data_IF_197472901062
#
_entry.id   IF_197472901062
#
_cell.length_a   1.000
_cell.length_b   1.000
_cell.length_c   1.000
_cell.angle_alpha   90.00
_cell.angle_beta   90.00
_cell.angle_gamma   90.00
#
_symmetry.space_group_name_H-M   'P 1'
#
loop_
_entity.id
_entity.type
_entity.pdbx_description
1 polymer ?
#
# COMPACT_ATOMS: atom_id res chain seq x y z
N UNK A 1 -4.60 22.38 18.48
CA UNK A 1 -3.72 21.64 17.82
C UNK A 1 -3.93 21.90 16.32
N UNK A 2 -3.00 22.02 15.98
CA UNK A 2 -2.42 22.32 14.22
C UNK A 2 -2.19 20.84 13.49
N UNK A 3 -3.74 20.75 13.22
CA UNK A 3 -3.59 18.80 12.20
C UNK A 3 -2.70 19.53 10.83
N UNK A 4 -1.71 18.49 10.99
CA UNK A 4 -0.61 18.65 10.61
C UNK A 4 -1.38 17.73 8.82
N UNK A 5 -2.18 18.71 8.29
CA UNK A 5 -2.38 18.56 6.50
C UNK A 5 -1.47 18.72 5.73
N UNK A 6 -0.26 18.13 6.01
CA UNK A 6 0.77 17.95 5.08
C UNK A 6 0.02 16.44 4.24
N UNK A 7 -0.42 16.86 3.14
CA UNK A 7 -1.14 15.87 2.11
C UNK A 7 0.54 15.14 2.19
N UNK A 8 0.50 13.40 2.60
CA UNK A 8 2.07 13.03 2.29
C UNK A 8 1.41 12.90 0.58
N UNK A 9 2.49 13.58 -0.22
CA UNK A 9 3.14 13.82 -0.86
C UNK A 9 3.13 12.23 -1.53
N UNK A 10 2.45 12.34 -2.79
CA UNK A 10 1.83 10.62 -3.31
C UNK A 10 3.90 10.25 -3.50
N UNK A 11 4.37 9.74 -2.66
CA UNK A 11 5.92 8.76 -2.93
C UNK A 11 5.28 7.44 -3.48
N UNK A 12 5.95 7.25 -4.48
CA UNK A 12 6.12 6.33 -4.95
C UNK A 12 6.52 5.03 -3.74
N UNK A 13 5.37 3.69 -3.29
CA UNK A 13 5.86 3.34 -2.66
C UNK A 13 6.54 1.66 -2.75
N UNK A 14 7.34 1.33 -1.48
CA UNK A 14 7.63 -0.54 -2.36
C UNK A 14 6.56 -1.05 -1.63
N UNK A 15 6.28 -2.58 -2.22
CA UNK A 15 6.01 -3.53 -1.60
C UNK A 15 7.10 -5.30 -1.28
N UNK A 16 6.97 -5.14 -0.07
CA UNK A 16 8.26 -6.46 0.54
C UNK A 16 7.56 -7.60 0.38
N UNK A 17 7.59 -8.58 -0.44
CA UNK A 17 6.97 -9.70 -0.35
C UNK A 17 7.89 -10.91 0.42
N UNK A 18 7.28 -11.21 1.51
CA UNK A 18 7.85 -12.34 2.75
C UNK A 18 7.57 -13.14 2.29
N UNK A 19 8.92 -14.18 2.49
CA UNK A 19 8.23 -15.64 2.83
C UNK A 19 7.67 -16.62 3.50
N UNK A 20 6.63 -15.97 4.33
CA UNK A 20 5.42 -16.22 5.43
C UNK A 20 4.17 -15.54 4.60
N UNK A 21 4.28 -14.95 3.46
CA UNK A 21 3.31 -14.39 2.43
C UNK A 21 2.72 -13.46 2.70
N UNK A 22 3.03 -12.41 3.72
CA UNK A 22 2.89 -11.55 4.17
C UNK A 22 3.57 -10.14 3.10
N UNK A 23 3.04 -8.99 2.85
CA UNK A 23 3.56 -7.91 2.36
C UNK A 23 3.49 -6.99 2.88
N UNK A 24 4.65 -6.17 3.32
CA UNK A 24 5.00 -4.84 3.98
C UNK A 24 4.92 -3.91 2.67
N UNK A 25 4.97 -2.59 3.27
CA UNK A 25 4.96 -1.68 2.74
C UNK A 25 6.36 -0.24 3.20
N UNK A 26 6.93 -0.18 2.01
CA UNK A 26 7.95 1.19 2.79
C UNK A 26 7.82 2.40 1.55
N UNK A 27 8.10 3.42 2.30
CA UNK A 27 8.28 4.61 1.46
C UNK A 27 9.78 4.99 0.51
N UNK A 28 10.58 3.95 0.83
CA UNK A 28 12.20 3.78 0.09
C UNK A 28 11.54 2.73 -1.33
N UNK A 29 12.29 3.63 -2.26
CA UNK A 29 12.36 2.80 -3.39
C UNK A 29 13.29 1.46 -3.10
N UNK A 30 12.84 0.55 -4.19
CA UNK A 30 13.48 -0.99 -4.33
C UNK A 30 14.62 -1.21 -4.01
N UNK A 31 15.70 0.04 -5.28
CA UNK A 31 17.13 0.02 -5.45
C UNK A 31 17.70 0.98 -3.89
N UNK A 32 16.95 1.54 -3.56
CA UNK A 32 17.82 2.02 -1.41
C UNK A 32 17.53 1.23 -0.88
N UNK A 33 16.11 -0.11 -1.25
CA UNK A 33 16.42 -1.06 -0.02
C UNK A 33 17.38 -2.27 -0.22
N UNK A 34 17.55 -2.83 -2.29
CA UNK A 34 18.37 -3.55 -2.16
C UNK A 34 20.09 -3.10 -2.00
N UNK A 35 20.06 -1.93 -2.23
CA UNK A 35 21.33 -1.37 -1.47
C UNK A 35 22.12 -1.39 -0.36
N UNK A 36 20.48 -0.55 0.63
CA UNK A 36 21.05 -0.93 2.24
C UNK A 36 21.20 -2.63 2.18
N UNK A 37 20.49 -3.82 1.66
CA UNK A 37 20.70 -5.45 2.05
C UNK A 37 21.78 -5.39 1.92
N UNK A 38 23.13 -5.15 0.98
CA UNK A 38 24.15 -5.65 0.41
C UNK A 38 24.96 -5.39 1.46
N UNK A 39 25.46 -4.25 3.04
CA UNK A 39 25.82 -4.36 3.72
C UNK A 39 24.77 -5.24 4.48
N UNK A 40 23.78 -4.70 5.15
CA UNK A 40 23.11 -4.68 6.15
C UNK A 40 21.95 -6.08 6.09
N UNK A 41 22.14 -7.35 6.84
CA UNK A 41 21.65 -8.48 6.63
C UNK A 41 20.23 -8.42 7.35
N UNK A 42 19.71 -7.32 8.20
CA UNK A 42 18.53 -6.93 8.34
C UNK A 42 18.06 -5.89 8.01
N UNK A 43 16.32 -5.48 7.93
CA UNK A 43 16.18 -4.32 7.68
C UNK A 43 14.70 -3.96 8.74
N UNK A 44 14.84 -2.22 9.07
CA UNK A 44 12.97 -2.60 9.86
C UNK A 44 12.15 -1.58 8.33
N UNK A 45 10.83 -2.47 8.79
CA UNK A 45 9.93 -2.37 7.76
C UNK A 45 8.75 -2.18 8.60
N UNK A 46 8.24 -0.98 8.85
CA UNK A 46 7.02 -0.92 9.76
C UNK A 46 7.07 -1.04 11.12
N UNK A 47 8.29 -1.19 11.44
CA UNK A 47 8.22 -1.09 13.35
C UNK A 47 9.12 -2.50 13.65
N UNK A 48 8.93 -3.31 12.28
CA UNK A 48 9.05 -4.53 12.39
C UNK A 48 10.60 -5.13 12.14
N UNK A 49 11.73 -5.54 12.68
CA UNK A 49 12.82 -6.48 12.69
C UNK A 49 12.87 -7.60 11.24
N UNK A 50 13.22 -7.87 9.83
CA UNK A 50 13.27 -8.60 8.83
C UNK A 50 14.27 -8.87 8.90
N UNK A 51 14.58 -9.61 8.73
CA UNK A 51 16.14 -10.42 7.76
C UNK A 51 15.73 -9.76 6.24
N UNK A 52 17.00 -10.11 5.67
CA UNK A 52 17.07 -9.85 3.92
C UNK A 52 16.58 -11.27 3.51
N UNK A 53 17.23 -12.19 4.14
CA UNK A 53 16.94 -13.63 3.82
C UNK A 53 15.52 -14.02 3.63
N UNK A 54 14.53 -13.18 4.72
CA UNK A 54 12.85 -13.37 4.63
C UNK A 54 12.42 -12.46 3.18
N UNK A 55 13.20 -12.00 2.84
CA UNK A 55 12.17 -10.75 1.40
C UNK A 55 12.27 -11.73 0.56
N UNK A 56 11.28 -12.11 -0.49
CA UNK A 56 10.97 -13.02 -1.79
C UNK A 56 11.31 -11.76 -2.73
N UNK A 57 10.85 -10.53 -2.76
CA UNK A 57 10.44 -9.57 -3.87
C UNK A 57 10.54 -8.40 -3.26
N UNK A 58 11.16 -7.45 -3.90
CA UNK A 58 10.83 -5.97 -3.42
C UNK A 58 10.24 -5.37 -4.80
N UNK A 59 9.29 -4.95 -4.81
CA UNK A 59 8.14 -4.40 -6.05
C UNK A 59 7.64 -2.80 -5.98
N UNK A 60 8.19 -2.06 -6.98
CA UNK A 60 7.35 -0.64 -7.04
C UNK A 60 5.89 -0.68 -7.14
N UNK A 61 5.27 0.17 -6.23
CA UNK A 61 3.77 0.48 -6.63
C UNK A 61 3.60 2.05 -6.44
N UNK A 62 3.20 1.84 -8.35
CA UNK A 62 2.40 3.13 -8.41
C UNK A 62 0.72 3.49 -8.05
N UNK A 63 1.11 4.09 -7.34
CA UNK A 63 -0.25 4.88 -6.71
C UNK A 63 -1.89 5.38 -7.52
N UNK A 64 -1.15 5.65 -9.07
CA UNK A 64 -1.38 6.45 -10.14
C UNK A 64 -2.40 5.01 -11.00
N UNK A 65 -1.93 3.47 -10.43
CA UNK A 65 -2.60 2.17 -11.47
C UNK A 65 -3.96 2.44 -9.76
N UNK A 66 -4.57 1.29 -10.77
CA UNK A 66 -5.96 1.07 -9.28
C UNK A 66 -5.39 -0.18 -8.32
N UNK A 67 -4.62 -1.00 -8.82
CA UNK A 67 -3.78 -1.79 -8.18
C UNK A 67 -2.94 -1.94 -7.40
N UNK A 68 -2.14 -0.58 -7.42
CA UNK A 68 -1.40 -0.02 -6.66
C UNK A 68 -2.00 1.10 -5.84
N UNK A 69 -2.70 1.84 -5.96
CA UNK A 69 -3.58 2.48 -4.94
C UNK A 69 -4.43 1.34 -4.15
N UNK A 70 -4.89 0.31 -4.46
CA UNK A 70 -5.66 -0.52 -3.37
C UNK A 70 -4.34 -1.29 -2.60
N UNK A 71 -3.33 -1.35 -2.89
CA UNK A 71 -2.38 -2.18 -2.16
C UNK A 71 -1.44 -1.46 -1.31
N UNK A 72 -1.73 -0.14 -1.22
CA UNK A 72 -1.46 0.71 -0.77
C UNK A 72 -2.37 1.18 0.84
N UNK A 73 -3.31 0.74 0.67
CA UNK A 73 -4.22 0.88 1.56
C UNK A 73 -3.82 -0.34 2.72
N UNK A 74 -3.72 0.10 4.13
CA UNK A 74 -4.24 -0.98 5.22
C UNK A 74 -5.07 -2.23 4.95
N UNK A 75 -4.92 -3.13 5.39
CA UNK A 75 -5.39 -4.38 4.95
C UNK A 75 -6.97 -4.46 5.17
N UNK A 76 -7.21 -3.91 6.29
CA UNK A 76 -8.98 -3.81 6.53
C UNK A 76 -9.92 -2.39 4.88
N UNK A 77 -8.81 -1.78 4.69
CA UNK A 77 -9.31 -0.87 3.74
C UNK A 77 -9.54 -1.66 2.46
N UNK A 78 -8.45 -2.32 2.25
CA UNK A 78 -7.89 -2.97 0.72
C UNK A 78 -9.06 -4.26 0.40
N UNK A 79 -9.41 -5.15 1.87
CA UNK A 79 -10.87 -6.13 1.66
C UNK A 79 -11.67 -4.74 1.43
N UNK A 80 -12.53 -3.79 1.92
CA UNK A 80 -13.29 -2.88 1.75
C UNK A 80 -13.67 -2.42 0.16
N UNK A 81 -12.17 -2.14 -0.02
CA UNK A 81 -12.35 -1.77 -1.82
C UNK A 81 -12.36 -3.06 -2.50
N UNK A 82 -11.98 -4.14 -2.28
CA UNK A 82 -12.01 -5.30 -3.12
C UNK A 82 -13.60 -5.68 -3.23
N UNK A 83 -14.25 -5.35 -1.68
CA UNK A 83 -15.96 -5.89 -1.87
C UNK A 83 -16.34 -5.11 -2.84
N UNK A 84 -15.96 -3.46 -2.63
CA UNK A 84 -16.82 -2.23 -3.52
C UNK A 84 -16.83 -2.15 -4.69
N UNK A 85 -15.69 -3.06 -5.01
CA UNK A 85 -15.47 -3.34 -7.04
C UNK A 85 -16.47 -4.60 -7.02
N UNK A 86 -16.25 -5.48 -6.68
CA UNK A 86 -17.26 -6.67 -6.94
C UNK A 86 -18.55 -6.23 -6.67
N UNK A 87 -19.22 -5.41 -6.16
CA UNK A 87 -20.46 -5.09 -5.66
C UNK A 87 -20.78 -4.02 -7.02
N UNK A 88 -20.01 -2.90 -7.47
CA UNK A 88 -20.12 -2.15 -8.73
C UNK A 88 -20.12 -2.92 -9.71
N UNK A 89 -18.77 -3.97 -10.39
CA UNK A 89 -19.32 -4.78 -11.33
C UNK A 89 -20.74 -5.61 -11.39
N UNK A 90 -21.33 -6.22 -10.08
CA UNK A 90 -22.00 -6.61 -10.26
C UNK A 90 -23.39 -6.26 -10.25
N UNK A 91 -23.87 -5.44 -9.46
CA UNK A 91 -24.65 -3.93 -9.40
C UNK A 91 -25.16 -3.20 -10.43
N UNK A 92 -24.36 -2.91 -11.21
CA UNK A 92 -23.97 -1.33 -12.33
C UNK A 92 -23.64 -1.93 -13.16
N UNK A 93 -22.76 -2.93 -13.46
CA UNK A 93 -21.99 -3.63 -14.78
C UNK A 93 -20.67 -2.66 -15.38
N UNK A 94 -20.45 -1.86 -14.29
CA UNK A 94 -19.55 -0.98 -14.37
C UNK A 94 -18.17 -1.44 -13.66
N UNK A 95 -17.04 -0.74 -14.73
CA UNK A 95 -15.50 -0.90 -13.73
C UNK A 95 -15.44 0.26 -13.28
N UNK A 96 -14.82 -0.09 -11.82
CA UNK A 96 -14.36 1.33 -10.75
C UNK A 96 -13.17 2.17 -11.14
N UNK A 97 -13.70 3.26 -11.18
CA UNK A 97 -12.13 4.29 -11.44
C UNK A 97 -11.36 3.97 -10.03
N UNK A 98 -10.39 4.76 -10.63
CA UNK A 98 -9.41 5.04 -9.70
C UNK A 98 -9.69 5.94 -8.14
N UNK A 99 -9.96 7.31 -9.03
CA UNK A 99 -10.65 8.61 -8.61
C UNK A 99 -11.60 7.82 -7.89
N UNK A 100 -12.29 6.91 -8.28
CA UNK A 100 -14.19 6.43 -6.90
C UNK A 100 -13.72 5.99 -5.79
N UNK A 101 -11.98 5.13 -5.86
CA UNK A 101 -12.09 4.54 -4.55
C UNK A 101 -11.43 5.48 -4.05
N UNK A 102 -10.52 6.64 -3.92
CA UNK A 102 -9.64 7.39 -3.80
C UNK A 102 -10.82 8.25 -2.97
N UNK A 103 -11.50 8.58 -4.02
CA UNK A 103 -13.10 9.67 -2.98
C UNK A 103 -13.79 8.06 -1.75
N UNK A 104 -13.48 7.02 -1.87
CA UNK A 104 -14.22 6.23 -1.27
C UNK A 104 -13.40 5.89 0.34
N UNK A 105 -11.95 5.76 -0.09
CA UNK A 105 -10.94 5.64 1.07
C UNK A 105 -11.65 6.60 1.92
N UNK A 106 -11.32 8.01 1.23
CA UNK A 106 -11.34 9.78 2.13
C UNK A 106 -12.29 9.27 3.05
N UNK A 107 -13.94 9.16 2.30
CA UNK A 107 -14.98 9.25 2.46
C UNK A 107 -15.10 8.53 3.81
N UNK A 108 -14.43 7.08 4.00
CA UNK A 108 -14.97 6.38 4.97
C UNK A 108 -13.53 6.60 5.90
N UNK A 109 -12.52 7.33 6.13
CA UNK A 109 -11.73 8.26 7.02
C UNK A 109 -12.11 8.76 7.89
N UNK A 110 -12.74 9.74 6.95
CA UNK A 110 -13.58 10.94 7.53
C UNK A 110 -14.75 10.35 8.05
N UNK A 111 -15.82 9.43 7.92
CA UNK A 111 -16.75 8.68 8.97
C UNK A 111 -16.14 8.13 10.34
N UNK A 112 -14.94 7.78 10.01
CA UNK A 112 -14.28 7.07 11.80
C UNK A 112 -13.21 8.02 12.75
N UNK A 113 -13.58 9.36 11.97
CA UNK A 113 -12.74 10.25 12.90
C UNK A 113 -14.13 11.00 13.70
#
# INVERSE_FOLDING_TARGET
MLIDTRLKEYKQLSHINLKDGRVLTSEHTPEELYDWMEDHPHIMIEGEVHSKFSIVSIIPINMDDKEGFIKSQPAEIQQKLREKIRFRKRELGEDTSLDYLKNYVKNLLESNA
#
